data_IF_776846727526
#
_entry.id   IF_776846727526
#
_cell.length_a   1.000
_cell.length_b   1.000
_cell.length_c   1.000
_cell.angle_alpha   90.00
_cell.angle_beta   90.00
_cell.angle_gamma   90.00
#
_symmetry.space_group_name_H-M   'P 1'
#
loop_
_entity.id
_entity.type
_entity.pdbx_description
1 polymer ?
#
# COMPACT_ATOMS: atom_id res chain seq x y z
N UNK A 1 -10.72 -8.95 4.23
CA UNK A 1 -10.81 -7.59 3.11
C UNK A 1 -10.23 -7.83 1.86
N UNK A 2 -10.62 -8.25 0.77
CA UNK A 2 -9.78 -8.86 -0.21
C UNK A 2 -10.00 -7.71 -1.48
N UNK A 3 -8.94 -7.04 -2.42
CA UNK A 3 -8.79 -6.48 -3.18
C UNK A 3 -8.35 -7.27 -4.24
N UNK A 4 -8.90 -7.20 -5.38
CA UNK A 4 -8.20 -7.61 -6.94
C UNK A 4 -7.74 -9.20 -6.69
N UNK A 5 -8.50 -9.85 -5.57
CA UNK A 5 -7.76 -11.06 -5.41
C UNK A 5 -6.65 -11.50 -4.49
N UNK A 6 -5.97 -10.48 -4.33
CA UNK A 6 -4.70 -10.60 -3.23
C UNK A 6 -4.90 -10.08 -2.22
N UNK A 7 -4.41 -10.66 -1.17
CA UNK A 7 -4.58 -10.86 0.87
C UNK A 7 -3.38 -9.72 0.71
N UNK A 8 -4.03 -8.86 2.34
CA UNK A 8 -2.93 -8.32 3.00
C UNK A 8 -1.71 -9.66 3.57
N UNK A 9 -1.90 -10.51 3.60
CA UNK A 9 -0.80 -11.59 3.77
C UNK A 9 0.05 -11.46 2.51
N UNK A 10 -0.17 -11.16 1.14
CA UNK A 10 0.59 -11.25 0.37
C UNK A 10 1.10 -9.99 -0.20
N UNK A 11 0.38 -8.87 0.35
CA UNK A 11 0.92 -7.40 0.65
C UNK A 11 2.20 -7.31 1.50
N UNK A 12 1.68 -8.04 2.39
CA UNK A 12 2.76 -8.75 3.57
C UNK A 12 3.96 -9.37 3.54
N UNK A 13 4.39 -10.30 2.57
CA UNK A 13 5.44 -11.26 2.07
C UNK A 13 6.08 -10.03 0.83
N UNK A 14 5.49 -8.93 0.07
CA UNK A 14 6.01 -8.24 -1.11
C UNK A 14 6.85 -6.97 -0.13
N UNK A 15 6.32 -6.52 1.27
CA UNK A 15 6.56 -5.48 1.63
C UNK A 15 7.50 -5.75 3.16
N UNK A 16 7.59 -6.73 3.08
CA UNK A 16 8.66 -7.87 4.19
C UNK A 16 7.77 -7.43 5.68
N UNK A 17 6.45 -7.14 5.19
CA UNK A 17 5.48 -7.42 7.04
C UNK A 17 4.70 -7.19 6.79
N UNK A 18 3.57 -8.43 7.56
CA UNK A 18 1.73 -7.97 8.11
C UNK A 18 1.87 -7.06 8.13
N UNK A 19 2.69 -5.97 9.67
CA UNK A 19 2.20 -4.69 10.00
C UNK A 19 2.62 -3.73 9.23
N UNK A 20 3.57 -3.49 8.67
CA UNK A 20 3.74 -2.32 7.48
C UNK A 20 2.21 -2.64 6.03
N UNK A 21 2.18 -4.05 5.55
CA UNK A 21 0.79 -3.89 4.71
C UNK A 21 -0.76 -3.55 5.65
N UNK A 22 -1.16 -3.75 6.57
CA UNK A 22 -1.56 -2.85 7.14
C UNK A 22 -1.72 -1.40 7.73
N UNK A 23 -0.59 -1.16 7.71
CA UNK A 23 0.11 0.61 8.04
C UNK A 23 -0.40 1.22 6.85
N UNK A 24 0.36 0.52 5.29
CA UNK A 24 0.21 1.35 4.24
C UNK A 24 -1.35 1.29 3.46
N UNK A 25 -2.36 -0.01 3.96
CA UNK A 25 -3.88 0.29 3.78
C UNK A 25 -4.30 0.50 4.63
N UNK A 26 -4.28 1.13 5.97
CA UNK A 26 -4.56 1.75 6.98
C UNK A 26 -4.57 3.66 6.53
N UNK A 27 -3.53 3.81 5.71
CA UNK A 27 -3.06 5.30 5.30
C UNK A 27 -1.82 5.76 6.60
N UNK A 28 -2.00 4.94 7.66
CA UNK A 28 -1.20 5.52 8.74
C UNK A 28 0.29 5.63 8.44
N UNK A 29 1.11 4.89 7.09
CA UNK A 29 2.16 4.91 6.35
C UNK A 29 1.88 5.68 5.04
N UNK A 30 2.76 5.73 4.70
CA UNK A 30 2.75 6.46 2.76
C UNK A 30 3.61 5.26 2.55
N UNK A 31 3.48 5.25 1.10
CA UNK A 31 3.71 4.52 0.28
C UNK A 31 4.67 4.97 -0.26
N UNK A 32 6.43 4.21 0.03
CA UNK A 32 7.79 4.72 -0.16
C UNK A 32 7.67 4.09 -1.77
N UNK A 33 8.42 5.35 -2.93
CA UNK A 33 8.88 4.61 -3.99
C UNK A 33 9.20 2.81 -4.12
N UNK A 34 10.03 2.72 -3.18
CA UNK A 34 10.92 1.43 -3.83
C UNK A 34 9.14 0.13 -3.20
N UNK A 35 8.64 0.65 -2.40
CA UNK A 35 7.37 -0.07 -2.49
C UNK A 35 6.20 -0.39 -3.74
N UNK A 36 6.33 0.73 -3.92
CA UNK A 36 5.75 1.55 -5.31
C UNK A 36 6.41 0.53 -6.40
N UNK A 37 7.43 0.53 -6.59
CA UNK A 37 8.14 0.05 -7.92
C UNK A 37 7.59 -1.62 -7.69
N UNK A 38 8.14 -2.03 -6.25
CA UNK A 38 7.71 -3.57 -6.13
C UNK A 38 5.94 -4.25 -6.93
N UNK A 39 5.54 -3.39 -6.13
CA UNK A 39 4.24 -3.34 -6.39
C UNK A 39 3.91 -3.24 -7.83
N UNK A 40 4.28 -2.40 -8.65
CA UNK A 40 4.28 -2.12 -10.14
C UNK A 40 4.96 -3.38 -10.75
N UNK A 41 6.10 -3.65 -10.84
CA UNK A 41 6.93 -5.50 -10.65
C UNK A 41 5.78 -6.87 -10.59
N UNK A 42 5.18 -6.89 -9.42
CA UNK A 42 5.19 -8.15 -9.41
C UNK A 42 3.52 -7.88 -9.46
N UNK A 43 2.61 -7.07 -9.43
CA UNK A 43 1.42 -6.64 -9.36
C UNK A 43 0.64 -6.37 -10.77
N UNK A 44 1.23 -5.63 -11.47
CA UNK A 44 1.61 -4.88 -12.45
C UNK A 44 0.33 -3.72 -12.22
N UNK A 45 0.17 -3.25 -11.14
CA UNK A 45 0.15 -1.53 -10.51
C UNK A 45 0.24 -0.60 -11.01
N UNK A 46 -0.21 0.29 -11.92
CA UNK A 46 0.39 1.27 -12.81
C UNK A 46 1.12 2.22 -11.60
N UNK A 47 2.46 2.83 -12.12
CA UNK A 47 3.05 3.76 -11.01
C UNK A 47 2.42 4.94 -10.48
N UNK A 48 1.64 5.51 -11.63
CA UNK A 48 0.30 6.68 -11.36
C UNK A 48 -0.80 6.47 -10.70
N UNK A 49 -1.01 5.29 -9.72
CA UNK A 49 -1.95 5.02 -8.91
C UNK A 49 -1.22 4.39 -7.62
N UNK A 50 -0.08 4.34 -7.59
CA UNK A 50 0.64 4.24 -6.38
C UNK A 50 1.20 5.35 -5.73
N UNK A 51 1.46 6.35 -6.62
CA UNK A 51 1.92 7.91 -6.28
C UNK A 51 0.97 8.45 -6.14
N UNK A 52 -0.43 8.46 -6.52
CA UNK A 52 -1.37 9.39 -6.44
C UNK A 52 -1.04 10.25 -4.31
N UNK A 53 -1.26 11.52 -4.76
CA UNK A 53 -0.78 12.22 -3.24
C UNK A 53 -1.85 11.66 -2.01
N UNK A 54 -1.34 11.08 -0.86
CA UNK A 54 -2.60 10.80 0.21
C UNK A 54 -3.55 11.99 0.13
N UNK A 55 -4.94 11.31 0.08
CA UNK A 55 -6.42 12.23 0.52
C UNK A 55 -6.08 13.15 1.44
N UNK A 56 -5.89 14.08 1.82
CA UNK A 56 -5.97 14.85 2.71
C UNK A 56 -7.14 15.04 3.21
N UNK A 57 -7.77 13.98 3.83
CA UNK A 57 -9.38 13.74 4.65
C UNK A 57 -9.64 12.92 5.92
N UNK A 58 -8.53 12.31 6.20
CA UNK A 58 -8.39 11.28 7.27
C UNK A 58 -7.07 11.68 8.44
N UNK A 59 -6.70 13.05 8.50
CA UNK A 59 -6.41 13.51 9.72
C UNK A 59 -6.75 13.08 10.77
N UNK A 60 -5.79 12.42 11.81
CA UNK A 60 -6.03 12.37 13.29
C UNK A 60 -7.50 12.30 13.99
N UNK A 61 -8.29 11.82 14.54
CA UNK A 61 -9.13 12.23 15.81
C UNK A 61 -8.29 12.80 16.76
N UNK A 62 -8.82 14.07 16.93
CA UNK A 62 -8.08 14.95 17.84
C UNK A 62 -8.62 13.94 19.48
#
# INVERSE_FOLDING_TARGET
METGGRTQSDLGRLLGSRQRASDVLSGKRSLTMGMAWKLNRQWGIPAEALIAPPKTGRQSAV
#
